data_IF_454409238563
#
_entry.id   IF_454409238563
#
_cell.length_a   1.000
_cell.length_b   1.000
_cell.length_c   1.000
_cell.angle_alpha   90.00
_cell.angle_beta   90.00
_cell.angle_gamma   90.00
#
_symmetry.space_group_name_H-M   'P 1'
#
loop_
_entity.id
_entity.type
_entity.pdbx_description
1 polymer ?
#
# COMPACT_ATOMS: atom_id res chain seq x y z
N UNK A 1 -11.09 -8.81 -23.68
CA UNK A 1 -9.72 -8.14 -22.63
C UNK A 1 -11.63 -7.92 -21.72
N UNK A 2 -11.37 -8.29 -20.20
CA UNK A 2 -12.55 -7.80 -19.53
C UNK A 2 -11.59 -6.65 -18.36
N UNK A 3 -11.14 -5.44 -18.63
CA UNK A 3 -10.82 -4.81 -17.43
C UNK A 3 -12.09 -4.32 -16.72
N UNK A 4 -12.85 -5.20 -16.19
CA UNK A 4 -13.43 -4.37 -15.03
C UNK A 4 -13.12 -3.66 -14.18
N UNK A 5 -13.63 -2.44 -14.22
CA UNK A 5 -12.98 -1.07 -13.10
C UNK A 5 -13.38 -2.39 -11.90
N UNK A 6 -11.70 -2.04 -11.52
CA UNK A 6 -12.13 -2.40 -9.97
C UNK A 6 -13.15 -1.74 -9.31
N UNK A 7 -13.75 -1.90 -8.55
CA UNK A 7 -14.72 -0.95 -7.96
C UNK A 7 -13.86 -0.15 -7.21
N UNK A 8 -14.49 1.13 -7.42
CA UNK A 8 -14.36 2.30 -6.58
C UNK A 8 -13.90 2.37 -4.91
N UNK A 9 -15.07 1.87 -3.94
CA UNK A 9 -14.72 0.96 -2.78
C UNK A 9 -14.11 0.18 -2.38
N UNK A 10 -13.46 -0.62 -3.83
CA UNK A 10 -12.31 -1.76 -3.10
C UNK A 10 -10.93 -0.95 -2.87
N UNK A 11 -10.64 -0.18 -3.90
CA UNK A 11 -9.83 0.96 -3.66
C UNK A 11 -9.69 1.77 -2.52
N UNK A 12 -10.43 2.28 -2.07
CA UNK A 12 -10.43 3.06 -0.82
C UNK A 12 -10.38 1.56 0.62
N UNK A 13 -11.23 0.79 0.00
CA UNK A 13 -11.04 -0.50 1.07
C UNK A 13 -9.48 -0.86 1.34
N UNK A 14 -8.39 -1.26 -0.09
CA UNK A 14 -7.17 -1.41 -0.14
C UNK A 14 -6.31 -0.43 0.32
N UNK A 15 -6.47 0.94 0.40
CA UNK A 15 -6.05 1.92 1.13
C UNK A 15 -6.18 1.80 2.31
N UNK A 16 -7.12 1.85 3.23
CA UNK A 16 -7.45 1.95 4.24
C UNK A 16 -6.72 0.70 5.32
N UNK A 17 -6.77 -0.44 4.70
CA UNK A 17 -6.45 -1.53 4.57
C UNK A 17 -4.52 -1.69 4.94
N UNK A 18 -3.84 -0.77 4.19
CA UNK A 18 -2.60 -0.51 3.67
C UNK A 18 -2.39 0.46 4.93
N UNK A 19 -3.06 1.65 5.39
CA UNK A 19 -2.64 2.40 6.19
C UNK A 19 -2.95 1.60 7.73
N UNK A 20 -3.81 1.33 8.08
CA UNK A 20 -3.99 0.28 9.07
C UNK A 20 -2.65 -0.24 9.23
N UNK A 21 -2.38 -0.91 8.08
CA UNK A 21 -1.41 -2.27 8.77
C UNK A 21 0.22 -1.48 8.98
N UNK A 22 0.23 -0.26 8.17
CA UNK A 22 1.46 0.43 8.44
C UNK A 22 1.59 1.02 9.62
N UNK A 23 0.23 1.49 10.25
CA UNK A 23 0.12 2.45 11.11
C UNK A 23 0.37 1.50 12.61
N UNK A 24 -0.40 0.18 12.31
CA UNK A 24 -0.76 -0.71 13.87
C UNK A 24 0.53 -2.16 13.76
N UNK A 25 0.87 -2.16 12.23
CA UNK A 25 1.98 -3.71 12.32
C UNK A 25 0.71 -4.34 12.02
N UNK A 26 1.28 -5.56 11.58
CA UNK A 26 0.96 -6.85 11.57
C UNK A 26 1.48 -8.16 11.23
N UNK A 27 1.04 -8.91 12.14
CA UNK A 27 2.32 -10.08 12.44
C UNK A 27 3.35 -9.62 12.67
N UNK A 28 4.73 -10.03 12.16
CA UNK A 28 6.16 -9.92 12.06
C UNK A 28 6.19 -8.40 11.35
N UNK A 29 5.37 -7.72 10.88
CA UNK A 29 5.69 -6.21 10.43
C UNK A 29 5.39 -5.53 11.07
N UNK A 30 6.64 -5.24 12.50
CA UNK A 30 6.40 -3.59 12.96
C UNK A 30 5.57 -2.48 12.60
N UNK A 31 5.19 -1.73 13.72
CA UNK A 31 4.16 -0.19 13.60
C UNK A 31 5.21 0.56 12.97
N UNK A 32 4.53 1.49 11.91
CA UNK A 32 5.63 2.30 11.77
C UNK A 32 4.27 4.28 12.42
N UNK A 33 5.29 5.24 13.19
CA UNK A 33 4.42 5.84 13.57
C UNK A 33 5.19 7.21 12.70
N UNK A 34 4.13 7.83 13.29
CA UNK A 34 4.30 8.98 11.94
C UNK A 34 5.83 9.84 11.94
N UNK A 35 6.19 9.97 13.62
CA UNK A 35 7.72 10.26 13.38
C UNK A 35 8.92 9.76 12.20
N UNK A 36 8.73 8.09 11.86
CA UNK A 36 9.06 7.48 10.87
C UNK A 36 8.74 7.69 9.60
N UNK A 37 7.50 7.74 9.58
CA UNK A 37 6.63 7.82 7.93
C UNK A 37 5.61 9.34 8.37
N UNK A 38 5.61 10.08 8.02
CA UNK A 38 4.77 11.37 8.18
C UNK A 38 3.31 11.00 7.13
N UNK A 39 2.15 11.32 7.38
CA UNK A 39 1.03 10.86 6.59
C UNK A 39 0.84 11.22 5.27
N UNK A 40 1.34 12.30 4.49
CA UNK A 40 2.04 12.74 3.27
C UNK A 40 2.49 11.85 2.85
N UNK A 41 3.67 11.19 3.15
CA UNK A 41 4.67 9.93 2.81
C UNK A 41 3.67 8.34 2.82
N UNK A 42 2.71 8.01 3.42
CA UNK A 42 2.47 6.88 3.37
C UNK A 42 1.01 7.30 2.54
N UNK A 43 0.31 8.37 2.36
CA UNK A 43 -0.27 8.69 1.62
C UNK A 43 0.26 8.16 -0.04
N UNK A 44 1.53 8.75 -0.20
CA UNK A 44 2.20 8.74 -1.11
C UNK A 44 2.74 7.06 -1.91
N UNK A 45 2.30 5.96 -0.53
CA UNK A 45 3.21 4.83 -0.89
C UNK A 45 1.44 4.30 -0.68
N UNK A 46 1.05 4.55 -0.30
CA UNK A 46 -0.38 3.79 -0.69
C UNK A 46 -0.89 4.03 -2.34
N UNK A 47 -1.07 4.96 -2.83
CA UNK A 47 -1.01 5.34 -4.40
C UNK A 47 -0.42 4.53 -4.91
N UNK A 48 1.18 4.65 -4.69
CA UNK A 48 1.97 3.58 -5.55
C UNK A 48 1.39 2.10 -5.26
N UNK A 49 1.33 1.70 -4.37
CA UNK A 49 0.67 0.11 -4.11
C UNK A 49 -0.72 -0.05 -4.91
N UNK A 50 -1.56 0.90 -5.20
CA UNK A 50 -2.64 0.93 -5.80
C UNK A 50 -2.42 0.72 -6.63
N UNK A 51 -1.76 1.87 -7.68
CA UNK A 51 -1.12 1.74 -8.95
C UNK A 51 -0.53 1.00 -9.29
N UNK A 52 0.68 0.10 -8.92
CA UNK A 52 0.70 -0.90 -8.97
C UNK A 52 2.64 -0.83 -9.18
N UNK A 53 2.70 0.28 -9.35
CA UNK A 53 4.16 1.18 -9.30
C UNK A 53 5.37 0.41 -8.77
N UNK A 54 5.24 -0.25 -7.54
CA UNK A 54 5.82 -0.91 -6.95
C UNK A 54 6.55 -2.58 -7.24
N UNK A 55 5.51 -3.20 -8.11
CA UNK A 55 5.20 -4.67 -8.59
C UNK A 55 6.48 -5.14 -9.29
N UNK A 56 7.54 -3.72 -10.05
CA UNK A 56 8.10 -4.30 -10.77
C UNK A 56 10.05 -4.63 -10.29
N UNK A 57 10.20 -4.63 -8.81
CA UNK A 57 11.33 -5.09 -8.25
C UNK A 57 11.80 -6.39 -7.93
N UNK A 58 10.59 -7.15 -8.53
CA UNK A 58 10.75 -8.77 -7.87
C UNK A 58 10.56 -9.70 -8.47
N UNK A 59 11.56 -9.38 -9.70
CA UNK A 59 12.75 -10.40 -10.70
C UNK A 59 13.80 -10.13 -10.05
N UNK A 60 14.32 -11.36 -9.92
CA UNK A 60 15.51 -11.43 -8.93
C UNK A 60 17.12 -11.00 -9.88
N UNK A 61 17.96 -11.07 -9.53
CA UNK A 61 19.25 -11.59 -9.81
C UNK A 61 19.79 -12.31 -8.94
N UNK A 62 20.03 -13.62 -8.78
CA UNK A 62 20.60 -14.40 -7.43
C UNK A 62 22.13 -13.94 -8.06
#
# INVERSE_FOLDING_TARGET
MITMPFPEGAWEARGNHIRTTVRQGRAAMPSFREAKISDAELEGLIDALLRGELANTATGEE
#
